data_IF_979091230070
#
_entry.id   IF_979091230070
#
_cell.length_a   1.000
_cell.length_b   1.000
_cell.length_c   1.000
_cell.angle_alpha   90.00
_cell.angle_beta   90.00
_cell.angle_gamma   90.00
#
_symmetry.space_group_name_H-M   'P 1'
#
loop_
_entity.id
_entity.type
_entity.pdbx_description
1 polymer ?
#
# COMPACT_ATOMS: atom_id res chain seq x y z
N UNK A 1 49.43 -66.16 22.12
CA UNK A 1 49.03 -65.67 21.04
C UNK A 1 48.58 -64.21 21.28
N UNK A 2 48.92 -63.33 21.36
CA UNK A 2 49.18 -61.93 21.01
C UNK A 2 48.86 -61.02 19.49
N UNK A 3 47.55 -61.39 19.13
CA UNK A 3 47.39 -60.77 17.86
C UNK A 3 47.51 -58.82 18.08
N UNK A 4 48.30 -57.85 18.71
CA UNK A 4 47.92 -56.79 18.17
C UNK A 4 47.55 -56.28 16.95
N UNK A 5 46.37 -56.48 17.12
CA UNK A 5 45.38 -54.92 15.83
C UNK A 5 46.11 -53.68 16.18
N UNK A 6 47.58 -53.46 15.33
CA UNK A 6 47.91 -52.24 15.06
C UNK A 6 46.79 -51.68 14.04
N UNK A 7 46.21 -50.86 14.83
CA UNK A 7 45.09 -49.38 13.96
C UNK A 7 46.11 -48.58 13.37
N UNK A 8 46.33 -48.26 11.78
CA UNK A 8 46.83 -47.70 11.56
C UNK A 8 46.48 -46.03 11.38
N UNK A 9 46.40 -45.39 12.25
CA UNK A 9 45.90 -43.76 12.41
C UNK A 9 46.88 -43.00 10.81
N UNK A 10 46.13 -43.24 10.07
CA UNK A 10 46.13 -42.50 9.14
C UNK A 10 45.85 -41.13 9.52
N UNK A 11 46.97 -39.76 9.38
CA UNK A 11 47.05 -38.56 9.79
C UNK A 11 46.19 -37.90 8.23
N UNK A 12 46.09 -36.75 8.66
CA UNK A 12 45.65 -35.80 7.28
C UNK A 12 46.76 -34.98 6.82
N UNK A 13 47.21 -35.54 5.42
CA UNK A 13 48.01 -34.31 4.85
C UNK A 13 47.80 -33.02 5.08
N UNK A 14 48.64 -32.29 5.02
CA UNK A 14 49.25 -30.62 4.84
C UNK A 14 47.92 -30.61 3.40
N UNK A 15 48.42 -31.03 2.48
CA UNK A 15 47.70 -30.81 1.14
C UNK A 15 45.96 -30.82 1.16
N UNK A 16 45.87 -32.00 1.67
CA UNK A 16 44.34 -32.24 2.50
C UNK A 16 43.69 -31.58 2.86
N UNK A 17 44.16 -30.68 4.02
CA UNK A 17 43.82 -29.71 4.71
C UNK A 17 43.43 -28.22 4.03
N UNK A 18 45.04 -27.99 2.84
CA UNK A 18 44.56 -26.83 2.16
C UNK A 18 43.37 -26.73 1.38
N UNK A 19 43.71 -28.25 0.37
CA UNK A 19 42.27 -27.94 -0.73
C UNK A 19 41.19 -28.13 0.00
N UNK A 20 40.89 -28.62 1.68
CA UNK A 20 39.96 -28.96 2.18
C UNK A 20 39.03 -26.96 2.27
N UNK A 21 40.17 -26.07 2.76
CA UNK A 21 40.17 -24.89 3.17
C UNK A 21 39.67 -23.92 2.05
N UNK A 22 40.30 -24.25 0.71
CA UNK A 22 40.03 -23.69 -0.45
C UNK A 22 38.62 -23.93 -0.94
N UNK A 23 38.17 -25.07 -1.01
CA UNK A 23 36.84 -25.49 -1.33
C UNK A 23 35.76 -24.76 -0.13
N UNK A 24 36.25 -25.05 1.29
CA UNK A 24 35.20 -24.31 1.95
C UNK A 24 35.05 -22.96 1.74
N UNK A 25 36.35 -22.19 1.44
CA UNK A 25 36.08 -20.46 1.51
C UNK A 25 35.01 -20.32 0.13
N UNK A 26 35.57 -21.35 -0.57
CA UNK A 26 35.07 -20.84 -2.30
C UNK A 26 33.37 -21.01 -2.17
N UNK A 27 33.04 -22.16 -0.95
CA UNK A 27 31.40 -22.22 -0.55
C UNK A 27 30.89 -21.59 -0.10
N UNK A 28 31.80 -20.50 0.95
CA UNK A 28 31.30 -19.46 1.92
C UNK A 28 31.08 -18.26 1.30
N UNK A 29 32.13 -18.08 0.53
CA UNK A 29 31.91 -16.79 -0.75
C UNK A 29 30.83 -17.11 -1.98
N UNK A 30 30.21 -18.05 -2.16
CA UNK A 30 29.15 -18.21 -2.94
C UNK A 30 28.06 -18.02 -1.85
N UNK A 31 27.79 -18.81 -1.25
CA UNK A 31 27.11 -18.34 0.32
C UNK A 31 26.57 -17.53 0.84
N UNK A 32 27.40 -16.25 0.86
CA UNK A 32 27.76 -15.19 1.69
C UNK A 32 26.60 -14.31 0.40
N UNK A 33 27.14 -14.12 -0.71
CA UNK A 33 27.05 -13.79 -2.00
C UNK A 33 25.26 -14.24 -2.66
N UNK A 34 24.94 -15.54 -2.34
CA UNK A 34 23.56 -15.87 -2.25
C UNK A 34 22.60 -15.08 -1.10
N UNK A 35 22.89 -15.45 -0.02
CA UNK A 35 22.45 -15.04 1.34
C UNK A 35 21.86 -13.68 0.74
N UNK A 36 22.81 -12.04 0.49
CA UNK A 36 22.47 -10.92 0.61
C UNK A 36 21.87 -10.31 -0.77
N UNK A 37 21.66 -11.46 -1.54
CA UNK A 37 20.97 -11.49 -3.01
C UNK A 37 19.27 -11.76 -1.79
N UNK A 38 19.09 -13.29 -1.49
CA UNK A 38 17.88 -13.80 -1.30
C UNK A 38 17.37 -11.91 -0.47
N UNK A 39 18.07 -11.66 0.76
CA UNK A 39 17.69 -10.96 1.55
C UNK A 39 17.42 -9.71 1.01
N UNK A 40 17.83 -8.73 -0.01
CA UNK A 40 17.80 -8.15 -0.63
C UNK A 40 16.60 -8.31 -1.64
N UNK A 41 15.95 -9.23 -2.18
CA UNK A 41 15.33 -9.61 -2.83
C UNK A 41 14.06 -9.68 -2.35
N UNK A 42 14.11 -10.31 -0.85
CA UNK A 42 13.17 -10.31 -0.29
C UNK A 42 12.24 -8.94 0.13
N UNK A 43 13.33 -7.90 0.66
CA UNK A 43 12.70 -6.60 1.43
C UNK A 43 12.28 -5.73 0.24
N UNK A 44 12.64 -6.30 -1.07
CA UNK A 44 11.69 -5.46 -2.34
C UNK A 44 10.53 -6.15 -2.75
N UNK A 45 10.03 -7.47 -2.79
CA UNK A 45 8.85 -7.80 -2.42
C UNK A 45 8.62 -7.31 -1.71
N UNK A 46 8.77 -7.85 -0.31
CA UNK A 46 7.61 -7.36 0.69
C UNK A 46 7.42 -6.12 0.32
N UNK A 47 8.24 -4.97 0.46
CA UNK A 47 7.77 -3.96 0.01
C UNK A 47 6.76 -3.24 -0.95
N UNK A 48 7.07 -4.31 -2.36
CA UNK A 48 5.93 -4.17 -3.53
C UNK A 48 4.78 -4.57 -2.95
N UNK A 49 4.42 -5.97 -2.29
CA UNK A 49 2.99 -6.40 -1.90
C UNK A 49 2.74 -5.64 -0.69
N UNK A 50 3.30 -5.12 0.28
CA UNK A 50 2.77 -3.98 1.23
C UNK A 50 1.91 -2.75 0.69
N UNK A 51 2.81 -1.99 -0.36
CA UNK A 51 2.04 -1.04 -1.72
C UNK A 51 1.08 -1.84 -2.25
N UNK A 52 1.01 -2.65 -3.10
CA UNK A 52 -0.21 -3.56 -3.67
C UNK A 52 -1.47 -4.01 -2.56
N UNK A 53 -1.25 -4.20 -1.25
CA UNK A 53 -1.96 -4.44 -0.46
C UNK A 53 -2.99 -3.53 0.28
N UNK A 54 -2.25 -1.93 0.22
CA UNK A 54 -2.78 -0.88 1.04
C UNK A 54 -3.33 -0.36 -0.07
N UNK A 55 -3.11 0.21 -1.39
CA UNK A 55 -3.72 0.53 -2.61
C UNK A 55 -4.96 -0.41 -2.18
N UNK A 56 -4.95 -1.45 -2.76
CA UNK A 56 -6.65 -2.40 -3.21
C UNK A 56 -7.28 -2.39 -1.59
N UNK A 57 -6.67 -2.12 -0.47
CA UNK A 57 -7.29 -1.58 0.68
C UNK A 57 -8.19 -0.67 0.46
N UNK A 58 -7.34 0.28 0.13
CA UNK A 58 -7.99 1.73 0.42
C UNK A 58 -8.92 1.65 -0.87
N UNK A 59 -8.67 1.04 -2.11
CA UNK A 59 -9.58 1.06 -3.23
C UNK A 59 -10.57 0.59 -2.86
N UNK A 60 -11.04 -0.55 -2.03
CA UNK A 60 -11.98 -1.31 -2.07
C UNK A 60 -12.86 -0.39 -0.10
N UNK A 61 -12.24 -0.35 0.25
CA UNK A 61 -12.89 0.98 1.10
C UNK A 61 -13.80 2.40 0.72
N UNK A 62 -12.76 2.64 -0.55
CA UNK A 62 -13.47 4.12 -1.39
C UNK A 62 -14.46 3.28 -1.93
N UNK A 63 -14.59 2.34 -3.06
CA UNK A 63 -15.30 1.62 -3.98
C UNK A 63 -16.85 1.82 -2.67
N UNK A 64 -16.75 1.01 -1.54
CA UNK A 64 -17.49 0.77 -0.43
C UNK A 64 -18.35 1.76 -0.29
N UNK A 65 -17.31 3.38 0.38
CA UNK A 65 -18.03 4.68 0.42
C UNK A 65 -18.53 5.28 -0.20
N UNK A 66 -18.24 5.24 -1.53
CA UNK A 66 -18.53 5.54 -2.57
C UNK A 66 -20.04 5.16 -3.41
N UNK A 67 -20.15 4.16 -3.81
CA UNK A 67 -21.07 2.86 -4.30
C UNK A 67 -22.20 3.52 -3.04
N UNK A 68 -22.35 3.42 -1.90
CA UNK A 68 -23.23 3.69 -0.93
C UNK A 68 -23.75 5.24 -1.02
N UNK A 69 -23.16 6.19 -0.87
CA UNK A 69 -23.80 7.39 -1.23
C UNK A 69 -24.11 7.98 -2.40
N UNK A 70 -25.31 8.57 -1.33
CA UNK A 70 -26.52 9.35 -1.50
C UNK A 70 -26.03 10.62 -2.40
N UNK A 71 -25.09 11.30 -2.19
CA UNK A 71 -24.85 12.42 -2.99
C UNK A 71 -23.14 12.32 -2.58
N UNK A 72 -21.82 12.67 -4.00
CA UNK A 72 -20.91 13.06 -4.01
C UNK A 72 -20.79 14.39 -4.82
N UNK A 73 -20.06 14.93 -3.70
CA UNK A 73 -18.76 16.24 -4.28
C UNK A 73 -17.69 16.01 -4.24
N UNK A 74 -17.12 16.22 -5.54
CA UNK A 74 -15.31 16.76 -5.59
C UNK A 74 -14.91 18.03 -5.38
N UNK A 75 -14.42 18.06 -4.41
CA UNK A 75 -13.43 19.88 -3.88
C UNK A 75 -12.28 19.55 -4.29
N UNK A 76 -11.67 21.10 -5.17
CA UNK A 76 -10.13 20.88 -4.85
C UNK A 76 -9.63 21.10 -3.29
N UNK A 77 -10.11 21.26 -2.77
CA UNK A 77 -9.46 21.82 -1.80
C UNK A 77 -10.46 21.05 -0.06
N UNK A 78 -9.70 20.77 0.78
CA UNK A 78 -10.27 20.51 2.51
C UNK A 78 -10.49 21.55 2.82
N UNK A 79 -12.05 22.16 2.93
CA UNK A 79 -12.47 22.68 3.54
C UNK A 79 -12.55 22.80 5.37
N UNK A 80 -12.32 24.14 6.24
CA UNK A 80 -11.83 24.29 7.21
C UNK A 80 -12.83 23.90 7.85
N UNK A 81 -13.51 23.54 7.92
CA UNK A 81 -14.36 22.29 8.30
C UNK A 81 -15.44 21.53 7.74
N UNK A 82 -15.04 20.11 8.04
CA UNK A 82 -16.04 19.08 7.27
C UNK A 82 -17.04 18.45 8.20
N UNK A 83 -18.46 18.93 7.61
CA UNK A 83 -19.76 18.56 8.38
C UNK A 83 -20.29 17.11 7.71
N UNK A 84 -19.79 16.49 7.05
CA UNK A 84 -20.57 15.72 6.23
C UNK A 84 -19.19 14.61 6.20
N UNK A 85 -19.16 12.93 5.61
CA UNK A 85 -18.56 11.90 5.33
C UNK A 85 -17.53 12.40 4.59
N UNK A 86 -16.44 12.30 4.75
CA UNK A 86 -14.79 12.97 3.64
C UNK A 86 -14.04 11.56 3.33
N UNK A 87 -13.41 11.82 2.11
CA UNK A 87 -12.53 10.97 1.87
C UNK A 87 -11.06 12.25 1.46
N UNK A 88 -9.74 12.47 1.62
CA UNK A 88 -9.13 13.47 1.45
C UNK A 88 -7.77 12.96 1.90
N UNK A 89 -7.16 13.77 1.33
CA UNK A 89 -5.31 13.37 1.51
C UNK A 89 -5.25 14.50 3.06
N UNK A 90 -4.47 14.22 3.77
CA UNK A 90 -4.18 15.12 4.94
C UNK A 90 -2.37 14.82 5.09
N UNK A 91 -1.22 15.78 4.84
CA UNK A 91 -0.11 15.10 4.65
C UNK A 91 0.23 13.92 4.59
N UNK A 92 0.57 13.46 3.00
CA UNK A 92 0.64 12.46 2.37
C UNK A 92 -0.12 11.38 2.66
N UNK A 93 -1.17 11.50 3.96
CA UNK A 93 -2.02 10.30 4.41
C UNK A 93 -3.71 10.34 3.73
N UNK A 94 -3.85 9.44 3.43
CA UNK A 94 -5.30 8.87 3.34
C UNK A 94 -6.28 9.14 4.79
N UNK A 95 -7.32 9.93 4.54
CA UNK A 95 -7.90 10.50 5.29
C UNK A 95 -9.51 9.80 5.27
N UNK A 96 -9.91 9.50 6.34
CA UNK A 96 -12.01 9.45 6.38
C UNK A 96 -11.94 10.19 7.20
N UNK A 97 -12.43 11.34 7.18
CA UNK A 97 -14.09 11.75 8.17
C UNK A 97 -15.13 11.38 8.19
N UNK A 98 -15.84 11.10 9.58
CA UNK A 98 -16.87 9.89 9.79
C UNK A 98 -17.08 10.34 11.25
N UNK A 99 -18.79 10.91 11.53
CA UNK A 99 -18.59 11.18 12.69
C UNK A 99 -18.16 12.18 13.84
N UNK A 100 -17.63 12.97 13.01
CA UNK A 100 -17.36 14.14 13.93
C UNK A 100 -15.55 13.64 14.61
N UNK A 101 -15.24 12.60 13.10
CA UNK A 101 -13.57 12.56 13.69
C UNK A 101 -12.96 12.18 12.34
N UNK A 102 -11.52 12.62 12.11
CA UNK A 102 -10.88 12.04 11.07
C UNK A 102 -9.79 10.72 11.82
N UNK A 103 -9.83 9.74 10.64
CA UNK A 103 -9.14 8.77 10.82
C UNK A 103 -8.35 8.42 9.86
N UNK A 104 -7.14 7.47 9.56
CA UNK A 104 -6.92 6.77 8.28
C UNK A 104 -7.44 5.97 7.93
N UNK A 105 -7.98 5.83 6.73
CA UNK A 105 -8.91 5.25 5.96
C UNK A 105 -8.94 3.82 6.25
N UNK A 106 -7.69 3.21 6.25
CA UNK A 106 -7.12 1.68 6.60
C UNK A 106 -6.77 1.46 8.16
N UNK A 107 -7.33 1.99 8.79
CA UNK A 107 -7.49 1.91 10.12
C UNK A 107 -5.85 2.18 10.74
N UNK A 108 -4.76 2.22 10.00
CA UNK A 108 -3.36 2.14 10.70
C UNK A 108 -2.84 3.18 9.83
N UNK A 109 -1.50 3.41 10.50
CA UNK A 109 -0.58 4.73 9.80
C UNK A 109 0.63 4.25 9.62
N UNK A 110 0.80 3.44 8.61
CA UNK A 110 2.24 3.49 7.83
C UNK A 110 2.51 4.96 8.08
N UNK A 111 4.16 5.52 8.82
CA UNK A 111 4.86 6.40 7.99
C UNK A 111 5.46 6.46 7.04
N UNK A 112 5.60 5.76 6.73
CA UNK A 112 6.40 5.40 5.09
C UNK A 112 5.98 5.49 4.49
N UNK A 113 4.78 5.30 3.83
CA UNK A 113 4.13 5.72 2.89
C UNK A 113 3.06 6.66 2.69
N UNK A 114 3.62 7.22 1.37
CA UNK A 114 2.67 8.25 0.97
C UNK A 114 1.52 8.00 0.17
N UNK A 115 0.43 8.72 -0.18
CA UNK A 115 -0.70 8.07 -0.90
C UNK A 115 -1.01 9.60 -1.72
N UNK A 116 -1.35 8.79 -3.13
CA UNK A 116 -1.93 10.37 -3.68
C UNK A 116 -3.55 9.79 -4.44
N UNK A 117 -4.19 10.78 -4.75
CA UNK A 117 -5.82 10.64 -4.83
C UNK A 117 -6.50 11.17 -5.89
N UNK A 118 -7.08 11.47 -7.27
CA UNK A 118 -7.37 11.83 -8.23
C UNK A 118 -9.05 11.11 -8.38
N UNK A 119 -9.79 11.81 -8.36
CA UNK A 119 -11.03 11.32 -8.77
C UNK A 119 -11.66 12.54 -9.85
N UNK A 120 -12.26 11.85 -10.85
CA UNK A 120 -12.96 12.75 -12.10
C UNK A 120 -14.16 11.74 -12.69
N UNK A 121 -15.30 12.79 -12.63
CA UNK A 121 -16.31 12.48 -12.84
C UNK A 121 -16.33 12.76 -14.47
N UNK A 122 -16.70 10.73 -15.03
CA UNK A 122 -16.52 10.69 -16.58
C UNK A 122 -18.28 10.71 -17.31
N UNK A 123 -18.55 10.61 -16.29
CA UNK A 123 -20.35 10.19 -16.94
C UNK A 123 -21.74 10.80 -15.66
N UNK A 124 -22.56 11.01 -15.59
CA UNK A 124 -24.11 11.53 -14.82
C UNK A 124 -23.26 10.62 -13.73
N UNK A 125 -23.38 8.76 -13.61
CA UNK A 125 -23.91 7.77 -12.67
C UNK A 125 -21.93 6.96 -12.44
N UNK A 126 -21.80 7.66 -13.36
CA UNK A 126 -19.75 7.34 -13.37
C UNK A 126 -18.75 7.96 -12.48
N UNK A 127 -17.97 7.60 -11.85
CA UNK A 127 -17.00 8.30 -11.04
C UNK A 127 -15.32 7.52 -11.25
N UNK A 128 -14.56 8.07 -12.58
CA UNK A 128 -13.43 7.34 -12.21
C UNK A 128 -12.26 7.97 -10.93
N UNK A 129 -11.64 6.70 -10.22
CA UNK A 129 -10.20 7.14 -9.39
C UNK A 129 -9.47 6.99 -9.77
N UNK A 130 -8.31 7.32 -9.21
CA UNK A 130 -6.84 7.10 -9.18
C UNK A 130 -6.03 6.98 -7.79
N UNK A 131 -5.64 5.14 -7.31
CA UNK A 131 -5.25 5.82 -6.13
C UNK A 131 -3.55 5.35 -6.51
N UNK A 132 -2.55 6.01 -5.89
CA UNK A 132 -1.39 5.85 -6.05
C UNK A 132 -0.96 5.94 -4.48
N UNK A 133 0.44 4.85 -4.49
CA UNK A 133 0.95 4.76 -3.41
C UNK A 133 2.70 4.80 -3.52
N UNK A 134 3.50 5.35 -2.80
CA UNK A 134 4.85 5.50 -2.92
C UNK A 134 5.38 5.06 -1.70
N UNK A 135 6.86 4.09 -1.42
CA UNK A 135 7.47 3.98 -0.58
C UNK A 135 8.85 3.32 -1.15
N UNK A 136 9.86 4.23 -0.62
CA UNK A 136 11.15 3.90 -0.92
C UNK A 136 11.61 3.83 -1.99
N UNK A 137 10.71 5.03 -3.02
CA UNK A 137 10.86 5.25 -4.57
C UNK A 137 10.30 4.19 -5.58
N UNK A 138 9.56 2.94 -4.89
CA UNK A 138 8.40 2.01 -5.42
C UNK A 138 7.21 2.89 -4.78
N UNK A 139 6.44 2.49 -6.72
CA UNK A 139 5.22 3.33 -6.60
C UNK A 139 4.12 2.28 -7.03
N UNK A 140 2.94 2.22 -6.69
CA UNK A 140 1.45 1.33 -7.15
C UNK A 140 0.53 2.27 -7.06
N UNK A 141 -0.25 1.85 -8.67
CA UNK A 141 -1.07 2.53 -8.64
C UNK A 141 -2.71 2.03 -8.93
N UNK A 142 -3.59 2.26 -8.94
CA UNK A 142 -4.77 1.53 -9.26
C UNK A 142 -6.02 2.31 -9.77
N UNK A 143 -6.30 2.45 -10.64
CA UNK A 143 -7.50 3.36 -11.54
C UNK A 143 -8.48 2.88 -11.44
N UNK A 144 -9.85 2.70 -11.12
CA UNK A 144 -10.79 2.30 -11.40
C UNK A 144 -11.84 3.63 -11.65
N UNK A 145 -12.95 3.07 -12.86
CA UNK A 145 -14.79 3.51 -12.90
C UNK A 145 -15.48 3.10 -12.42
N UNK A 146 -15.91 3.77 -10.95
CA UNK A 146 -17.22 3.34 -10.29
C UNK A 146 -18.70 3.94 -10.87
N UNK A 147 -19.68 2.88 -10.53
CA UNK A 147 -21.08 3.37 -10.27
C UNK A 147 -21.56 3.65 -9.36
N UNK A 148 -22.30 4.72 -9.02
CA UNK A 148 -22.83 4.71 -8.21
C UNK A 148 -23.83 4.91 -7.95
N UNK A 149 -24.81 4.24 -7.36
CA UNK A 149 -26.21 3.53 -7.13
C UNK A 149 -27.40 4.37 -6.65
N UNK A 150 -26.63 5.36 -5.93
CA UNK A 150 -28.09 6.23 -4.93
C UNK A 150 -27.77 7.69 -5.73
N UNK A 151 -28.40 8.21 -6.72
CA UNK A 151 -27.62 9.65 -7.76
C UNK A 151 -28.10 10.93 -7.29
N UNK A 152 -27.37 11.96 -6.69
CA UNK A 152 -26.91 13.09 -7.40
C UNK A 152 -25.08 13.17 -7.01
N UNK A 153 -24.70 13.13 -8.41
CA UNK A 153 -23.48 13.85 -8.13
C UNK A 153 -23.31 15.30 -9.10
N UNK A 154 -22.86 16.21 -8.15
CA UNK A 154 -22.48 17.51 -8.59
C UNK A 154 -20.97 17.84 -8.69
N UNK A 155 -20.62 18.81 -10.01
CA UNK A 155 -19.26 18.77 -9.94
C UNK A 155 -19.62 20.54 -9.93
N UNK A 156 -18.66 21.02 -8.77
CA UNK A 156 -18.89 21.78 -7.70
C UNK A 156 -18.50 23.52 -8.22
N UNK A 157 -19.35 23.79 -9.42
CA UNK A 157 -19.85 25.20 -9.81
C UNK A 157 -20.94 25.65 -9.40
N UNK A 158 -20.62 26.58 -8.01
CA UNK A 158 -21.43 27.02 -7.65
C UNK A 158 -23.16 26.14 -6.89
N UNK A 159 -23.40 26.14 -6.07
CA UNK A 159 -24.77 25.83 -4.79
C UNK A 159 -25.11 27.20 -4.26
N UNK A 160 -25.85 27.99 -5.06
CA UNK A 160 -26.93 28.85 -4.17
C UNK A 160 -27.71 28.11 -3.41
N UNK A 161 -27.98 28.28 -2.55
CA UNK A 161 -28.76 27.45 -1.68
C UNK A 161 -30.15 26.78 -1.95
N UNK A 162 -30.01 25.49 -2.32
CA UNK A 162 -31.61 24.91 -1.97
C UNK A 162 -31.09 24.05 -1.07
N UNK A 163 -32.53 23.72 -0.27
CA UNK A 163 -32.66 23.23 0.64
C UNK A 163 -32.32 21.79 0.09
N UNK A 164 -31.83 20.80 1.30
CA UNK A 164 -30.88 19.36 0.93
C UNK A 164 -31.82 18.65 2.30
N UNK A 165 -32.36 17.71 2.61
CA UNK A 165 -33.08 17.58 3.39
C UNK A 165 -31.77 16.95 4.15
N UNK A 166 -31.67 17.13 5.35
CA UNK A 166 -30.48 16.56 6.18
C UNK A 166 -30.53 15.33 6.82
N UNK A 167 -30.76 14.04 5.96
CA UNK A 167 -30.80 12.46 6.35
C UNK A 167 -30.16 12.01 4.93
N UNK A 168 -29.29 12.36 4.48
CA UNK A 168 -28.73 11.56 3.27
C UNK A 168 -27.43 11.65 3.58
N UNK A 169 -26.65 10.39 3.63
CA UNK A 169 -24.93 10.34 3.29
C UNK A 169 -24.36 11.32 2.08
N UNK A 170 -23.98 12.30 2.44
CA UNK A 170 -23.18 13.42 1.58
C UNK A 170 -21.80 13.02 1.59
N UNK A 171 -20.85 12.31 0.60
CA UNK A 171 -19.62 12.03 0.77
C UNK A 171 -18.45 13.46 0.08
N UNK A 172 -17.90 13.86 0.90
CA UNK A 172 -17.17 14.82 -0.08
C UNK A 172 -15.75 14.27 -0.67
N UNK A 173 -15.45 14.34 -1.34
CA UNK A 173 -14.11 13.85 -1.95
C UNK A 173 -13.14 15.03 -2.05
N UNK A 174 -12.05 14.85 -2.08
CA UNK A 174 -11.02 16.29 -2.10
C UNK A 174 -9.86 15.15 -2.70
N UNK A 175 -9.72 16.20 -3.73
CA UNK A 175 -8.11 15.59 -4.75
C UNK A 175 -7.07 16.92 -4.38
N UNK A 176 -6.17 16.47 -5.01
CA UNK A 176 -4.85 17.61 -4.70
C UNK A 176 -4.87 17.96 -6.13
#
# INVERSE_FOLDING_TARGET
MFSLLVKEEKGITLIEMLLALAIVSMVLAVGFSFHFYVNKSFDVASGQSELQFNVRSASERIESIVRYASYVEIMENVPDTISDEAIYINTDKLMHYKDGSATNLLGFSSSDITYDIKFVKTDKNFLEYTIQAEKDGQTFEISKELQILNINIDDGDEIEGGDIEADKAKVIIITN
#
